data_IF_043242499349
#
_entry.id   IF_043242499349
#
_cell.length_a   1.000
_cell.length_b   1.000
_cell.length_c   1.000
_cell.angle_alpha   90.00
_cell.angle_beta   90.00
_cell.angle_gamma   90.00
#
_symmetry.space_group_name_H-M   'P 1'
#
loop_
_entity.id
_entity.type
_entity.pdbx_description
1 polymer ?
#
# COMPACT_ATOMS: atom_id res chain seq x y z
N UNK A 1 -2.91 38.75 2.70
CA UNK A 1 -2.29 37.17 2.60
C UNK A 1 -0.76 37.66 1.00
N UNK A 2 0.20 37.79 1.34
CA UNK A 2 1.50 37.91 0.33
C UNK A 2 0.95 36.96 -1.12
N UNK A 3 1.67 37.71 -2.27
CA UNK A 3 1.31 36.65 -3.42
C UNK A 3 2.68 35.17 -3.59
N UNK A 4 3.59 35.57 -2.35
CA UNK A 4 4.77 34.73 -2.56
C UNK A 4 4.91 33.62 -1.15
N UNK A 5 4.18 32.46 -1.28
CA UNK A 5 3.99 31.36 0.12
C UNK A 5 5.64 30.73 -0.14
N UNK A 6 6.73 31.02 -0.74
CA UNK A 6 8.15 30.54 -0.75
C UNK A 6 9.01 30.96 0.62
N UNK A 7 8.58 32.13 1.44
CA UNK A 7 9.27 32.60 2.75
C UNK A 7 9.09 31.42 3.43
N UNK A 8 9.70 30.12 4.93
CA UNK A 8 9.82 30.04 5.29
C UNK A 8 9.32 29.85 6.65
N UNK A 9 9.21 31.61 6.72
CA UNK A 9 8.81 32.10 7.90
C UNK A 9 7.22 32.63 7.87
N UNK A 10 6.74 32.38 6.84
CA UNK A 10 5.24 32.50 6.77
C UNK A 10 4.45 31.09 7.18
N UNK A 11 5.24 29.72 6.63
CA UNK A 11 4.56 28.71 7.10
C UNK A 11 4.15 28.15 9.21
N UNK A 12 6.13 28.80 9.80
CA UNK A 12 6.44 29.17 11.02
C UNK A 12 5.36 29.64 11.68
N UNK A 13 4.81 30.16 11.32
CA UNK A 13 3.50 31.34 11.38
C UNK A 13 2.58 30.63 11.87
N UNK A 14 1.80 29.66 11.09
CA UNK A 14 0.51 29.16 10.91
C UNK A 14 0.07 28.30 12.32
N UNK A 15 -0.94 28.35 12.64
CA UNK A 15 -1.62 27.31 13.58
C UNK A 15 -1.90 25.96 12.99
N UNK A 16 -1.31 25.05 13.07
CA UNK A 16 -2.04 23.73 12.30
C UNK A 16 -2.51 23.20 13.26
N UNK A 17 -3.97 22.97 12.98
CA UNK A 17 -5.10 22.83 13.44
C UNK A 17 -4.43 21.06 13.64
N UNK A 18 -5.24 19.79 14.61
CA UNK A 18 -4.80 18.35 14.41
C UNK A 18 -5.50 18.11 12.72
N UNK A 19 -4.93 17.26 12.61
CA UNK A 19 -5.19 16.85 11.15
C UNK A 19 -6.99 15.49 11.68
N UNK A 20 -7.40 16.15 10.76
CA UNK A 20 -9.09 15.76 10.40
C UNK A 20 -8.71 14.37 9.84
N UNK A 21 -9.41 13.23 10.90
CA UNK A 21 -9.48 11.56 10.23
C UNK A 21 -10.75 11.56 9.72
N UNK A 22 -10.66 11.25 8.74
CA UNK A 22 -12.21 11.33 7.45
C UNK A 22 -12.80 9.40 7.89
N UNK A 23 -12.29 8.49 7.97
CA UNK A 23 -12.68 7.65 8.66
C UNK A 23 -11.83 6.52 9.11
N UNK A 24 -12.29 7.10 10.55
CA UNK A 24 -11.22 6.83 12.04
C UNK A 24 -11.74 4.83 12.19
N UNK A 25 -12.88 4.47 11.51
CA UNK A 25 -13.70 3.06 11.75
C UNK A 25 -12.93 2.18 10.81
N UNK A 26 -12.41 2.54 9.55
CA UNK A 26 -12.01 1.59 8.63
C UNK A 26 -10.49 1.47 8.47
N UNK A 27 -10.25 0.29 8.26
CA UNK A 27 -9.10 -0.83 8.12
C UNK A 27 -8.83 -0.68 6.95
N UNK A 28 -7.61 -0.48 6.53
CA UNK A 28 -6.61 -0.41 5.12
C UNK A 28 -6.24 -1.83 4.98
N UNK A 29 -6.06 -2.81 3.92
CA UNK A 29 -5.51 -4.20 4.38
C UNK A 29 -5.12 -4.08 2.85
N UNK A 30 -3.42 -4.16 2.81
CA UNK A 30 -2.66 -4.63 2.12
C UNK A 30 -2.56 -5.94 1.67
N UNK A 31 -3.13 -6.10 0.31
CA UNK A 31 -2.41 -7.85 -0.42
C UNK A 31 -1.72 -7.67 -0.72
N UNK A 32 -0.59 -8.52 -0.61
CA UNK A 32 0.76 -8.60 -1.38
C UNK A 32 0.95 -9.30 -2.46
N UNK A 33 1.37 -8.67 -3.13
CA UNK A 33 1.22 -9.52 -4.56
C UNK A 33 2.06 -11.16 -5.14
N UNK A 34 3.12 -10.79 -4.82
CA UNK A 34 3.85 -11.92 -4.74
C UNK A 34 3.49 -13.09 -3.73
N UNK A 35 3.50 -12.40 -2.54
CA UNK A 35 3.06 -12.96 -1.26
C UNK A 35 2.02 -13.99 -1.25
N UNK A 36 0.72 -12.83 -2.01
CA UNK A 36 -0.13 -13.88 -2.19
C UNK A 36 -1.19 -13.56 -3.61
N UNK A 37 -1.43 -12.93 -4.44
CA UNK A 37 -1.74 -12.29 -5.17
C UNK A 37 -1.15 -13.97 -6.43
N UNK A 38 -0.34 -14.10 -6.47
CA UNK A 38 0.55 -14.76 -7.55
C UNK A 38 0.64 -16.24 -6.82
N UNK A 39 0.36 -16.63 -5.87
CA UNK A 39 -0.02 -17.69 -5.29
C UNK A 39 -1.48 -18.07 -5.78
N UNK A 40 -2.18 -17.82 -6.17
CA UNK A 40 -3.40 -17.92 -6.97
C UNK A 40 -4.45 -18.85 -6.05
N UNK A 41 -4.94 -20.12 -6.38
CA UNK A 41 -5.46 -20.93 -5.85
C UNK A 41 -5.05 -21.03 -4.47
N UNK A 42 -3.84 -21.08 -4.19
CA UNK A 42 -3.38 -21.83 -3.30
C UNK A 42 -3.34 -20.64 -1.76
N UNK A 43 -4.01 -19.55 -2.29
CA UNK A 43 -3.81 -18.76 -1.38
C UNK A 43 -5.02 -17.75 -1.46
N UNK A 44 -5.90 -17.34 -2.38
CA UNK A 44 -6.57 -16.49 -2.56
C UNK A 44 -7.76 -16.90 -1.96
N UNK A 45 -8.57 -18.28 -2.22
CA UNK A 45 -9.57 -18.50 -1.46
C UNK A 45 -10.07 -18.17 0.08
N UNK A 46 -8.58 -18.74 0.80
CA UNK A 46 -8.85 -18.64 2.10
C UNK A 46 -9.05 -17.41 2.81
N UNK A 47 -7.74 -16.54 2.24
CA UNK A 47 -7.69 -15.34 2.16
C UNK A 47 -9.27 -14.42 1.82
N UNK A 48 -9.58 -14.64 1.01
CA UNK A 48 -11.45 -14.21 0.30
C UNK A 48 -12.17 -14.47 1.64
N UNK A 49 -12.45 -15.78 2.21
CA UNK A 49 -13.61 -16.35 3.45
C UNK A 49 -12.94 -15.13 4.66
N UNK A 50 -11.85 -14.96 4.96
CA UNK A 50 -11.39 -14.32 6.12
C UNK A 50 -11.74 -13.25 5.68
N UNK A 51 -11.16 -12.35 4.88
CA UNK A 51 -12.11 -11.31 4.28
C UNK A 51 -13.65 -10.85 4.42
N UNK A 52 -14.15 -11.86 3.68
CA UNK A 52 -15.83 -11.60 3.62
C UNK A 52 -16.39 -11.79 5.62
N UNK A 53 -15.83 -12.69 6.19
CA UNK A 53 -16.20 -13.03 7.32
C UNK A 53 -16.02 -11.76 8.43
N UNK A 54 -14.55 -11.16 7.96
CA UNK A 54 -14.07 -9.92 8.90
C UNK A 54 -15.25 -9.18 8.26
N UNK A 55 -15.33 -8.29 7.32
CA UNK A 55 -16.72 -7.49 6.71
C UNK A 55 -17.83 -7.53 7.29
N UNK A 56 -18.49 -8.44 8.10
CA UNK A 56 -19.50 -8.24 8.64
C UNK A 56 -19.38 -7.60 10.16
N UNK A 57 -17.88 -7.23 10.97
CA UNK A 57 -17.79 -6.87 11.70
C UNK A 57 -16.48 -5.49 11.48
N UNK A 58 -15.87 -5.01 10.85
CA UNK A 58 -15.18 -4.43 10.26
C UNK A 58 -15.44 -3.43 8.43
N UNK A 59 -15.38 -1.75 8.83
CA UNK A 59 -15.33 -1.71 7.50
C UNK A 59 -13.68 -1.41 6.82
N UNK A 60 -13.57 -1.75 5.60
CA UNK A 60 -12.34 -2.63 5.08
C UNK A 60 -12.11 -1.79 4.09
N UNK A 61 -10.90 -1.49 3.24
CA UNK A 61 -10.93 -0.91 2.46
C UNK A 61 -9.37 -1.66 2.02
N UNK A 62 -9.22 -2.29 0.64
CA UNK A 62 -8.37 -3.40 0.55
C UNK A 62 -8.18 -2.77 -0.83
N UNK A 63 -6.18 -3.02 -0.57
CA UNK A 63 -5.42 -2.40 -1.54
C UNK A 63 -4.65 -3.80 -2.02
N UNK A 64 -3.92 -3.69 -3.54
CA UNK A 64 -3.69 -4.80 -3.87
C UNK A 64 -1.69 -4.13 -4.60
N UNK A 65 -0.67 -5.46 -4.28
CA UNK A 65 0.19 -5.75 -4.75
C UNK A 65 0.24 -5.93 -5.95
N UNK A 66 1.40 -5.63 -6.85
CA UNK A 66 1.92 -5.81 -8.25
C UNK A 66 2.63 -7.20 -8.77
N UNK A 67 3.19 -7.70 -7.66
CA UNK A 67 4.29 -9.35 -7.77
C UNK A 67 5.12 -9.11 -8.21
N UNK A 68 5.06 -10.65 -8.66
CA UNK A 68 6.38 -11.34 -9.83
C UNK A 68 6.05 -10.50 -11.20
N UNK A 69 4.95 -10.22 -11.96
CA UNK A 69 4.49 -9.20 -12.53
C UNK A 69 5.01 -7.93 -12.68
N UNK A 70 5.13 -7.41 -11.98
CA UNK A 70 5.45 -6.15 -12.06
C UNK A 70 6.87 -6.03 -11.75
N UNK A 71 7.72 -7.06 -11.12
CA UNK A 71 9.19 -7.21 -11.18
C UNK A 71 9.71 -7.16 -12.33
N UNK A 72 9.23 -8.21 -13.32
CA UNK A 72 9.46 -8.41 -14.72
C UNK A 72 9.56 -7.59 -16.04
N UNK A 73 7.77 -6.42 -15.20
CA UNK A 73 7.71 -5.34 -16.63
C UNK A 73 8.64 -4.33 -15.78
N UNK A 74 9.20 -4.18 -14.83
CA UNK A 74 10.32 -3.21 -14.22
C UNK A 74 11.58 -3.54 -15.11
N UNK A 75 12.25 -4.70 -14.84
CA UNK A 75 13.04 -5.19 -15.84
C UNK A 75 13.42 -4.64 -17.20
N UNK A 76 12.13 -4.85 -17.86
CA UNK A 76 11.50 -5.17 -19.48
C UNK A 76 12.06 -3.41 -19.73
N UNK A 77 11.68 -2.01 -18.50
CA UNK A 77 11.06 -0.94 -18.88
C UNK A 77 12.74 -0.03 -18.73
N UNK A 78 13.56 -1.10 -17.75
CA UNK A 78 15.05 -0.89 -17.10
C UNK A 78 15.57 -0.84 -18.44
N UNK A 79 15.97 -2.20 -19.13
CA UNK A 79 16.43 -2.89 -20.33
C UNK A 79 16.29 -1.86 -21.73
N UNK A 80 14.96 -1.13 -21.59
CA UNK A 80 14.71 -0.11 -22.65
C UNK A 80 14.42 1.15 -21.98
N UNK A 81 15.26 1.37 -21.53
CA UNK A 81 15.74 2.85 -20.94
C UNK A 81 14.43 3.74 -20.70
N UNK A 82 13.53 3.36 -19.98
CA UNK A 82 12.21 3.98 -19.77
C UNK A 82 12.07 5.30 -18.43
N UNK A 83 11.38 6.09 -18.91
CA UNK A 83 11.50 7.12 -17.42
C UNK A 83 11.12 6.57 -16.30
N UNK A 84 11.14 6.61 -15.04
CA UNK A 84 10.88 6.37 -13.89
C UNK A 84 9.38 6.49 -13.60
N UNK A 85 8.78 7.29 -14.42
CA UNK A 85 7.01 7.42 -14.58
C UNK A 85 6.73 6.68 -15.58
N UNK A 86 6.97 6.46 -16.51
CA UNK A 86 6.48 5.22 -17.38
C UNK A 86 6.33 3.68 -16.60
N UNK A 87 7.89 3.22 -15.72
CA UNK A 87 7.94 2.42 -15.12
C UNK A 87 7.20 2.39 -14.01
N UNK A 88 6.96 3.02 -13.14
CA UNK A 88 5.78 3.33 -12.38
C UNK A 88 4.03 2.89 -12.44
N UNK A 89 4.22 3.51 -13.75
CA UNK A 89 2.31 3.40 -14.52
C UNK A 89 2.45 1.54 -14.58
N UNK A 90 3.77 1.05 -15.63
CA UNK A 90 3.58 -0.18 -15.58
C UNK A 90 3.52 -1.41 -14.67
N UNK A 91 4.03 -0.81 -13.25
CA UNK A 91 4.22 -1.16 -12.12
C UNK A 91 2.29 -1.36 -11.52
N UNK A 92 1.77 0.04 -11.53
CA UNK A 92 0.44 0.35 -11.46
C UNK A 92 -0.35 -0.50 -11.96
N UNK A 93 -0.29 -0.48 -13.36
CA UNK A 93 -1.52 -1.30 -13.96
C UNK A 93 -1.63 -2.79 -13.96
N UNK A 94 -0.10 -3.74 -13.41
CA UNK A 94 -0.18 -4.74 -12.95
C UNK A 94 -0.87 -4.95 -11.95
N UNK A 95 -0.67 -3.92 -10.75
CA UNK A 95 -1.50 -3.93 -9.74
C UNK A 95 -2.98 -3.65 -9.68
N UNK A 96 -3.37 -3.04 -10.46
CA UNK A 96 -4.52 -2.64 -10.62
C UNK A 96 -5.53 -4.03 -11.50
N UNK A 97 -4.76 -4.97 -12.15
CA UNK A 97 -5.33 -5.98 -13.06
C UNK A 97 -5.57 -7.08 -11.18
N UNK A 98 -4.43 -7.11 -10.79
CA UNK A 98 -4.65 -7.76 -9.20
C UNK A 98 -5.94 -7.16 -8.63
N UNK A 99 -6.12 -5.76 -8.18
CA UNK A 99 -7.17 -5.41 -7.58
C UNK A 99 -8.73 -5.96 -8.16
N UNK A 100 -8.64 -5.96 -9.78
CA UNK A 100 -9.57 -6.63 -10.20
C UNK A 100 -10.15 -7.57 -10.04
N UNK A 101 -8.84 -8.59 -10.33
CA UNK A 101 -9.14 -10.13 -9.68
C UNK A 101 -9.59 -10.34 -8.26
N UNK A 102 -8.94 -9.63 -7.35
CA UNK A 102 -9.28 -9.76 -5.70
C UNK A 102 -11.12 -8.77 -5.72
N UNK A 103 -11.06 -7.67 -6.22
CA UNK A 103 -12.46 -7.28 -6.16
C UNK A 103 -13.68 -8.37 -6.72
N UNK A 104 -13.28 -9.53 -7.90
CA UNK A 104 -14.50 -9.98 -8.72
C UNK A 104 -14.30 -11.60 -7.64
N UNK A 105 -13.32 -12.00 -7.02
CA UNK A 105 -13.42 -12.51 -5.98
C UNK A 105 -14.44 -12.41 -4.63
N UNK A 106 -14.19 -11.24 -4.61
CA UNK A 106 -14.49 -10.44 -3.31
C UNK A 106 -17.07 -10.56 -4.09
N UNK A 107 -17.04 -10.55 -5.10
CA UNK A 107 -18.25 -9.65 -5.82
C UNK A 107 -19.14 -9.94 -4.76
N UNK A 108 -19.38 -11.04 -4.68
CA UNK A 108 -20.78 -12.02 -3.47
C UNK A 108 -20.82 -11.19 -2.42
N UNK A 109 -19.74 -10.49 -1.95
CA UNK A 109 -19.45 -10.22 -0.34
C UNK A 109 -19.81 -8.49 -0.38
N UNK A 110 -19.76 -7.80 -2.25
CA UNK A 110 -19.78 -6.51 -2.18
C UNK A 110 -18.42 -6.02 -2.73
N UNK A 111 -17.85 -6.65 -3.04
CA UNK A 111 -16.46 -6.37 -3.83
C UNK A 111 -16.78 -5.56 -4.63
N UNK A 112 -16.07 -4.43 -4.86
CA UNK A 112 -15.94 -3.08 -6.19
C UNK A 112 -14.48 -2.49 -6.44
N UNK A 113 -13.98 -3.12 -7.59
CA UNK A 113 -12.62 -2.15 -8.01
C UNK A 113 -13.30 -1.02 -8.04
N UNK A 114 -12.36 0.02 -7.31
CA UNK A 114 -12.22 1.38 -7.47
C UNK A 114 -11.19 1.95 -8.17
N UNK A 115 -10.74 3.10 -8.62
CA UNK A 115 -9.92 3.89 -8.47
C UNK A 115 -9.39 5.14 -7.57
N UNK A 116 -8.22 5.51 -7.62
CA UNK A 116 -7.88 6.55 -7.00
C UNK A 116 -8.52 7.81 -6.90
N UNK A 117 -9.11 7.92 -8.17
CA UNK A 117 -10.11 9.31 -8.28
C UNK A 117 -11.36 9.31 -7.31
N UNK A 118 -12.01 7.89 -7.06
CA UNK A 118 -12.82 7.65 -6.30
C UNK A 118 -13.25 7.99 -4.98
N UNK A 119 -11.55 8.11 -4.29
CA UNK A 119 -11.30 7.76 -3.01
C UNK A 119 -11.79 9.11 -1.84
N UNK A 120 -12.40 10.03 -2.67
CA UNK A 120 -13.64 10.97 -2.31
C UNK A 120 -14.97 10.13 -2.26
N UNK A 121 -15.32 9.23 -2.96
CA UNK A 121 -16.82 8.55 -2.95
C UNK A 121 -16.22 7.37 -1.73
N UNK A 122 -15.77 7.19 -1.11
CA UNK A 122 -15.33 5.99 -0.29
C UNK A 122 -17.05 6.26 1.12
N UNK A 123 -17.41 7.52 0.86
CA UNK A 123 -18.45 7.45 2.14
C UNK A 123 -19.63 6.69 1.47
N UNK A 124 -19.64 6.67 0.16
CA UNK A 124 -20.97 6.29 -0.48
C UNK A 124 -20.79 4.94 -0.68
N UNK A 125 -19.56 4.54 -0.84
CA UNK A 125 -19.34 2.91 -1.06
C UNK A 125 -19.33 2.16 0.76
N UNK A 126 -19.13 2.73 1.55
CA UNK A 126 -19.19 2.27 3.47
C UNK A 126 -20.58 2.73 3.21
N UNK A 127 -21.45 3.82 2.81
CA UNK A 127 -22.95 3.86 3.37
C UNK A 127 -23.99 1.96 2.32
N UNK A 128 -23.28 1.91 1.28
CA UNK A 128 -23.73 0.64 0.69
C UNK A 128 -23.13 -0.50 0.99
N UNK A 129 -22.92 -0.57 2.44
CA UNK A 129 -21.73 -1.94 2.75
C UNK A 129 -20.82 -2.51 1.74
N UNK A 130 -20.51 -1.86 0.67
CA UNK A 130 -19.15 -2.28 -0.33
C UNK A 130 -17.85 -2.41 0.13
N UNK A 131 -18.11 -3.47 -0.24
CA UNK A 131 -15.92 -3.34 0.00
C UNK A 131 -15.31 -2.78 -1.17
N UNK A 132 -14.43 -1.59 -1.13
CA UNK A 132 -13.80 -1.13 -2.02
C UNK A 132 -12.45 -1.94 -2.47
N UNK A 133 -12.36 -2.01 -3.71
CA UNK A 133 -10.73 -2.76 -3.49
C UNK A 133 -9.59 -2.01 -4.94
N UNK A 134 -8.49 -1.53 -4.54
CA UNK A 134 -7.86 -1.04 -5.45
C UNK A 134 -6.31 -1.37 -5.10
N UNK A 135 -5.58 -0.70 -5.96
CA UNK A 135 -4.52 -0.93 -6.17
C UNK A 135 -3.35 0.13 -5.40
N UNK A 136 -2.40 -0.65 -4.63
CA UNK A 136 -1.64 0.04 -4.04
C UNK A 136 -1.00 1.30 -4.24
N UNK A 137 -0.38 1.44 -5.83
CA UNK A 137 0.80 2.40 -6.09
C UNK A 137 0.05 3.74 -5.61
N UNK A 138 1.08 4.54 -5.63
CA UNK A 138 0.52 5.64 -5.08
C UNK A 138 -0.02 6.40 -6.44
N UNK A 139 -0.86 7.52 -6.32
CA UNK A 139 -1.79 8.30 -7.11
C UNK A 139 -0.76 8.99 -8.63
N UNK A 140 0.77 9.13 -8.07
CA UNK A 140 1.40 10.13 -8.90
C UNK A 140 2.31 9.56 -9.71
N UNK A 141 2.06 8.19 -10.20
CA UNK A 141 2.84 7.12 -11.33
C UNK A 141 3.90 8.00 -12.30
N UNK A 142 2.86 8.75 -13.35
CA UNK A 142 3.96 9.47 -14.23
C UNK A 142 4.85 10.43 -13.86
N UNK A 143 4.64 10.92 -12.50
CA UNK A 143 5.60 12.30 -11.92
C UNK A 143 5.65 11.05 -10.68
N UNK A 144 6.77 9.79 -10.63
CA UNK A 144 7.09 8.88 -9.56
C UNK A 144 8.82 9.74 -9.84
N UNK A 145 9.41 10.80 -9.25
CA UNK A 145 11.07 10.88 -8.48
C UNK A 145 11.81 9.66 -9.02
N UNK A 146 12.74 10.22 -10.81
CA UNK A 146 14.03 9.26 -10.56
C UNK A 146 14.56 9.66 -8.65
N UNK A 147 15.35 8.59 -8.95
CA UNK A 147 16.58 8.74 -8.01
C UNK A 147 17.99 8.20 -8.83
N UNK A 148 19.16 8.93 -7.93
CA UNK A 148 20.17 8.78 -8.29
C UNK A 148 21.29 7.23 -8.25
N UNK A 149 20.28 6.24 -7.64
CA UNK A 149 20.66 4.62 -7.54
C UNK A 149 19.74 4.35 -8.31
N UNK A 150 18.85 4.20 -9.00
CA UNK A 150 18.06 3.65 -9.76
C UNK A 150 17.06 4.43 -10.32
N UNK A 151 16.04 3.71 -11.43
CA UNK A 151 15.03 4.29 -12.77
C UNK A 151 13.55 3.38 -11.85
N UNK A 152 14.08 2.26 -11.01
CA UNK A 152 12.91 1.63 -10.17
C UNK A 152 12.37 2.87 -9.15
N UNK A 153 10.64 3.02 -9.09
CA UNK A 153 9.93 3.93 -8.54
C UNK A 153 10.51 3.32 -6.96
N UNK A 154 10.55 4.78 -6.01
CA UNK A 154 10.75 4.46 -4.75
C UNK A 154 9.75 4.03 -3.63
N UNK A 155 8.85 4.92 -4.55
CA UNK A 155 7.58 4.30 -3.79
C UNK A 155 6.44 3.44 -4.47
N UNK A 156 6.39 2.32 -4.10
CA UNK A 156 5.67 1.36 -4.80
C UNK A 156 4.17 1.27 -3.67
N UNK A 157 4.08 -0.35 -3.70
CA UNK A 157 2.48 -0.29 -3.22
C UNK A 157 2.27 -0.61 -1.56
N UNK A 158 3.22 -0.72 -0.86
CA UNK A 158 3.45 -0.61 0.69
C UNK A 158 2.80 0.77 1.01
N UNK A 159 4.42 1.50 -0.01
CA UNK A 159 4.11 2.88 0.60
C UNK A 159 2.61 3.92 -0.08
N UNK A 160 2.49 3.43 -1.11
CA UNK A 160 0.86 3.93 -1.36
C UNK A 160 -0.31 3.96 -0.84
N UNK A 161 0.01 2.19 -0.11
CA UNK A 161 -1.11 2.01 0.67
C UNK A 161 -1.34 2.75 2.45
N UNK A 162 -0.10 2.89 2.45
CA UNK A 162 0.34 3.46 4.28
C UNK A 162 -0.13 5.33 3.59
N UNK A 163 0.34 5.85 2.31
CA UNK A 163 -0.11 7.28 2.13
C UNK A 163 -1.86 7.22 2.26
N UNK A 164 -2.27 6.18 1.77
CA UNK A 164 -3.92 6.58 1.55
C UNK A 164 -4.26 6.25 2.97
N UNK A 165 -3.77 5.06 3.66
CA UNK A 165 -4.34 4.82 4.89
C UNK A 165 -4.32 6.39 6.15
N UNK A 166 -3.53 6.93 5.60
CA UNK A 166 -2.79 8.20 6.58
C UNK A 166 -4.37 9.33 5.97
N UNK A 167 -4.10 9.63 4.43
CA UNK A 167 -5.01 10.22 3.80
C UNK A 167 -6.50 10.30 4.60
N UNK A 168 -6.81 8.93 4.58
CA UNK A 168 -8.10 9.23 5.29
C UNK A 168 -8.36 8.56 6.85
N UNK A 169 -7.38 8.82 7.44
CA UNK A 169 -7.07 9.11 8.92
C UNK A 169 -7.83 7.37 9.54
N UNK A 170 -7.27 6.46 9.05
CA UNK A 170 -7.65 5.40 9.12
C UNK A 170 -7.24 4.77 10.28
N UNK A 171 -8.16 3.58 11.36
CA UNK A 171 -8.29 2.59 11.99
C UNK A 171 -6.89 2.18 12.25
N UNK A 172 -6.27 1.31 11.02
CA UNK A 172 -5.01 0.71 11.24
C UNK A 172 -4.41 0.80 9.81
N UNK A 173 -3.59 0.07 9.30
CA UNK A 173 -2.54 -0.60 8.32
C UNK A 173 -2.64 -1.86 8.12
N UNK A 174 -3.20 -2.75 7.28
CA UNK A 174 -2.63 -3.88 7.72
C UNK A 174 -2.39 -4.84 6.22
N UNK A 175 -1.17 -5.05 6.42
CA UNK A 175 0.05 -5.60 5.69
C UNK A 175 -0.11 -7.59 5.61
N UNK A 176 -0.56 -8.08 4.27
CA UNK A 176 -1.28 -9.25 4.66
C UNK A 176 0.08 -9.96 3.48
N UNK A 177 0.98 -10.54 4.32
CA UNK A 177 2.03 -11.40 3.42
C UNK A 177 2.04 -12.93 3.94
N UNK A 178 2.85 -13.64 3.51
CA UNK A 178 3.21 -15.08 3.48
C UNK A 178 4.07 -15.50 4.50
N UNK A 179 4.26 -14.05 5.58
CA UNK A 179 5.08 -14.65 7.01
C UNK A 179 4.35 -13.94 7.98
N UNK A 180 4.52 -14.67 8.98
CA UNK A 180 3.89 -14.05 10.47
C UNK A 180 3.61 -12.70 10.66
N UNK A 181 5.19 -11.78 10.27
CA UNK A 181 4.89 -10.70 10.50
C UNK A 181 6.22 -10.24 10.53
N UNK A 182 6.44 -9.54 11.31
CA UNK A 182 8.54 -8.96 11.44
C UNK A 182 9.75 -9.25 11.70
N UNK A 183 10.35 -9.64 11.30
CA UNK A 183 11.74 -11.02 11.86
C UNK A 183 12.80 -9.63 11.82
N UNK A 184 13.83 -10.64 12.46
CA UNK A 184 14.84 -9.90 12.81
C UNK A 184 16.08 -10.02 11.66
N UNK A 185 15.71 -10.83 10.63
CA UNK A 185 15.86 -11.18 9.30
C UNK A 185 15.17 -12.08 8.81
N UNK A 186 15.16 -12.38 6.86
CA UNK A 186 14.19 -13.22 6.54
C UNK A 186 14.04 -14.66 7.06
N UNK A 187 13.54 -15.01 7.53
CA UNK A 187 13.12 -16.21 8.23
C UNK A 187 13.12 -17.62 6.95
N UNK A 188 13.05 -17.07 5.78
CA UNK A 188 13.27 -18.39 4.77
C UNK A 188 15.09 -17.97 4.28
N UNK A 189 15.59 -16.80 4.61
CA UNK A 189 17.18 -17.04 4.64
C UNK A 189 17.86 -17.46 5.64
N UNK A 190 17.29 -17.17 6.91
CA UNK A 190 17.87 -17.65 8.15
C UNK A 190 16.67 -18.49 9.31
N UNK A 191 17.31 -19.93 9.81
CA UNK A 191 15.75 -20.51 10.31
C UNK A 191 15.99 -19.55 11.92
N UNK A 192 16.92 -19.18 12.29
CA UNK A 192 17.19 -18.51 13.28
C UNK A 192 16.70 -16.74 13.74
N UNK A 193 15.66 -16.45 12.76
CA UNK A 193 15.03 -15.47 12.31
C UNK A 193 14.14 -14.88 13.78
N UNK A 194 14.12 -14.29 14.54
CA UNK A 194 13.28 -14.20 15.85
C UNK A 194 12.10 -13.19 15.08
N UNK A 195 10.78 -13.35 15.16
CA UNK A 195 9.72 -12.96 15.30
C UNK A 195 10.05 -11.49 16.12
N UNK A 196 9.02 -10.57 15.93
CA UNK A 196 9.18 -9.20 16.39
C UNK A 196 7.53 -8.83 16.24
N UNK A 197 6.80 -9.25 17.96
CA UNK A 197 5.46 -8.95 17.48
C UNK A 197 5.23 -7.34 17.71
N UNK A 198 5.90 -6.44 17.88
CA UNK A 198 5.72 -4.92 18.63
C UNK A 198 7.36 -4.37 18.42
N UNK A 199 7.17 -3.52 17.56
CA UNK A 199 8.30 -2.67 17.72
C UNK A 199 7.80 -1.05 17.04
N UNK A 200 8.48 0.17 18.11
CA UNK A 200 7.96 1.32 17.33
C UNK A 200 8.74 1.61 16.13
N UNK A 201 8.28 2.57 15.11
CA UNK A 201 8.99 3.28 13.82
C UNK A 201 10.89 3.46 14.13
N UNK A 202 10.88 4.37 15.35
CA UNK A 202 12.00 4.78 15.75
C UNK A 202 12.92 3.86 15.83
N UNK A 203 12.51 3.03 16.65
CA UNK A 203 13.49 1.52 16.94
C UNK A 203 13.82 0.52 15.99
N UNK A 204 13.01 0.64 15.35
CA UNK A 204 13.19 0.19 13.67
C UNK A 204 14.11 0.66 12.99
N UNK A 205 14.07 1.85 12.71
CA UNK A 205 14.84 2.54 12.05
C UNK A 205 16.29 2.30 12.79
N UNK A 206 16.20 2.61 13.64
CA UNK A 206 17.98 2.57 14.75
C UNK A 206 17.77 0.65 15.02
N UNK A 207 17.52 -0.16 14.10
CA UNK A 207 17.79 -1.13 14.15
C UNK A 207 18.24 -1.68 12.67
N UNK A 208 18.31 -0.57 11.70
CA UNK A 208 18.69 -0.99 10.63
C UNK A 208 18.51 -1.92 9.99
N UNK A 209 17.59 -3.04 9.88
CA UNK A 209 17.36 -4.10 9.35
C UNK A 209 17.32 -4.21 7.63
N UNK A 210 18.32 -5.39 7.30
CA UNK A 210 18.37 -5.38 5.60
C UNK A 210 17.14 -6.19 5.16
N UNK A 211 16.63 -7.13 5.88
CA UNK A 211 15.83 -7.84 5.72
C UNK A 211 13.81 -7.01 6.12
N UNK A 212 13.41 -6.20 5.35
CA UNK A 212 12.11 -5.51 5.96
C UNK A 212 11.29 -6.51 5.18
N UNK A 213 9.84 -6.21 6.01
CA UNK A 213 8.75 -7.55 4.96
C UNK A 213 7.68 -6.06 4.35
N UNK A 214 7.75 -4.94 4.84
CA UNK A 214 7.33 -3.64 4.24
C UNK A 214 8.65 -2.92 3.30
N UNK A 215 8.02 -2.26 2.38
CA UNK A 215 9.07 -1.41 2.02
C UNK A 215 9.55 0.07 2.74
N UNK A 216 11.15 0.16 2.37
CA UNK A 216 11.65 0.75 3.66
C UNK A 216 11.32 2.02 3.96
N UNK A 217 10.56 2.74 2.70
CA UNK A 217 10.34 4.04 2.96
C UNK A 217 9.15 4.15 3.21
N UNK A 218 8.58 3.78 3.59
CA UNK A 218 6.67 3.34 4.48
C UNK A 218 7.43 3.71 6.11
N UNK A 219 9.09 3.90 6.48
CA UNK A 219 9.41 4.10 7.39
C UNK A 219 9.85 5.47 7.98
N UNK A 220 9.95 5.94 6.74
CA UNK A 220 9.88 7.21 6.57
C UNK A 220 8.83 7.78 6.34
N UNK A 221 7.66 7.68 6.58
CA UNK A 221 6.68 8.39 6.19
C UNK A 221 6.12 8.51 7.37
N UNK A 222 6.35 7.32 8.45
CA UNK A 222 5.66 7.20 10.02
C UNK A 222 6.63 7.99 10.84
#
# INVERSE_FOLDING_TARGET
MGESLVGRKFLDGLDVAPQQRLFPDVNVIKIGGQSICDRGAKALPALVQEIAAAKKKHKMLITTGGGTRSRHIYSIGLELGMPTGIIAKFGSSISEQNALLVATLLSPWGGIKIGHDEVTKLSIYFAQRSLPVMHGMPPYDYFALPTSRSRIPVHRTDVGTLILADLIGAKSCIFVKDERGLHTEDPKKNSAAAFIPEISVAELLERDLEDLIIERPCLEIL
#
